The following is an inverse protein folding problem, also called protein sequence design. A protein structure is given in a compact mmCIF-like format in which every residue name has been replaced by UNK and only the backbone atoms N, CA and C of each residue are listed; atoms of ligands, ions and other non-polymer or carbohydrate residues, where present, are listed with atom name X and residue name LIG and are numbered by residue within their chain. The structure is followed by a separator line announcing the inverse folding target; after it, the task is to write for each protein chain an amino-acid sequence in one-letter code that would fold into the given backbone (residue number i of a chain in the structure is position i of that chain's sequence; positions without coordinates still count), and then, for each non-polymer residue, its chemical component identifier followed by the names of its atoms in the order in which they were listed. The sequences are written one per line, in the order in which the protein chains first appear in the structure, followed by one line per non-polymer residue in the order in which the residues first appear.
data_IF_943032162669
#
_entry.id   IF_943032162669
#
_cell.length_a   1.000
_cell.length_b   1.000
_cell.length_c   1.000
_cell.angle_alpha   90.00
_cell.angle_beta   90.00
_cell.angle_gamma   90.00
#
_symmetry.space_group_name_H-M   'P 1'
#
loop_
_entity.id
_entity.type
_entity.pdbx_description
1 polymer ?
#
# COMPACT_ATOMS: atom_id res chain seq x y z
N UNK A 1 -3.98 26.07 -13.45
CA UNK A 1 -3.74 26.51 -14.99
C UNK A 1 -2.88 24.90 -15.04
N UNK A 2 -3.07 24.28 -15.84
CA UNK A 2 -1.66 23.31 -16.65
C UNK A 2 -0.71 23.99 -16.43
N UNK A 3 0.38 23.33 -16.19
CA UNK A 3 1.80 23.17 -16.63
C UNK A 3 1.90 23.10 -17.88
N UNK A 4 2.39 23.82 -18.81
CA UNK A 4 2.80 23.29 -20.46
C UNK A 4 4.28 23.46 -20.31
N UNK A 5 5.31 22.37 -20.74
CA UNK A 5 6.40 22.75 -21.02
C UNK A 5 6.52 22.11 -22.22
N UNK A 6 7.16 23.04 -23.37
CA UNK A 6 7.42 22.33 -24.82
C UNK A 6 8.85 22.48 -24.83
N UNK A 7 9.74 21.55 -25.23
CA UNK A 7 11.15 20.75 -25.56
C UNK A 7 12.33 21.70 -26.27
N UNK A 8 11.27 22.27 -27.25
CA UNK A 8 11.90 23.52 -28.20
C UNK A 8 12.18 25.19 -27.60
N UNK A 9 11.80 25.11 -26.06
CA UNK A 9 11.75 26.15 -25.41
C UNK A 9 13.22 26.74 -24.80
N UNK A 10 14.20 27.41 -24.83
CA UNK A 10 15.42 27.50 -24.44
C UNK A 10 15.75 27.66 -23.25
N UNK A 11 14.58 27.55 -22.65
CA UNK A 11 14.69 27.50 -21.22
C UNK A 11 13.55 25.81 -20.79
N UNK A 12 13.30 25.31 -21.24
CA UNK A 12 13.24 23.99 -21.15
C UNK A 12 13.95 23.57 -19.78
N UNK A 13 15.30 23.03 -19.71
CA UNK A 13 15.93 22.17 -18.71
C UNK A 13 15.24 23.46 -17.49
N UNK A 14 15.53 24.02 -17.84
CA UNK A 14 15.76 24.94 -16.43
C UNK A 14 14.23 24.42 -15.46
N UNK A 15 13.13 24.79 -16.30
CA UNK A 15 11.61 24.78 -16.44
C UNK A 15 11.24 23.13 -16.02
N UNK A 16 12.10 22.61 -16.42
CA UNK A 16 11.91 20.99 -16.33
C UNK A 16 11.93 20.43 -14.90
N UNK A 17 13.61 20.85 -14.99
CA UNK A 17 14.40 20.43 -13.64
C UNK A 17 13.62 21.23 -12.89
N UNK A 18 12.95 22.65 -12.34
CA UNK A 18 12.20 23.18 -11.35
C UNK A 18 11.10 22.02 -11.35
N UNK A 19 10.35 21.48 -12.12
CA UNK A 19 8.69 21.33 -12.26
C UNK A 19 9.33 19.44 -11.79
N UNK A 20 10.13 18.69 -11.72
CA UNK A 20 10.62 17.65 -11.48
C UNK A 20 11.04 17.81 -9.72
N UNK A 21 11.46 19.31 -9.33
CA UNK A 21 11.65 19.77 -8.04
C UNK A 21 10.68 20.15 -7.24
N UNK A 22 9.51 20.18 -7.90
CA UNK A 22 8.11 20.49 -7.16
C UNK A 22 7.45 19.90 -6.35
N UNK A 23 8.55 18.76 -5.13
CA UNK A 23 8.16 18.18 -4.23
C UNK A 23 7.28 19.16 -3.12
N UNK A 24 5.58 18.00 -3.21
CA UNK A 24 4.49 18.36 -2.64
C UNK A 24 5.48 18.62 -0.89
N UNK A 25 5.60 19.77 -0.20
CA UNK A 25 6.04 20.15 0.83
C UNK A 25 5.41 19.29 2.18
N UNK A 26 6.32 18.47 3.00
CA UNK A 26 6.02 17.68 3.66
C UNK A 26 5.88 18.57 5.35
N UNK A 27 4.85 19.14 5.23
CA UNK A 27 4.34 19.92 6.70
C UNK A 27 4.78 19.33 7.71
N UNK A 28 5.71 20.17 8.51
CA UNK A 28 6.40 19.42 9.69
C UNK A 28 5.26 19.09 10.98
N UNK A 29 4.41 19.96 10.96
CA UNK A 29 3.01 19.68 11.39
C UNK A 29 2.70 18.73 11.59
N UNK A 30 2.47 17.78 9.95
CA UNK A 30 2.19 16.45 9.89
C UNK A 30 3.13 15.69 10.56
N UNK A 31 4.45 15.81 10.87
CA UNK A 31 5.86 14.90 11.08
C UNK A 31 5.72 14.63 12.37
N UNK A 32 5.18 15.59 13.55
CA UNK A 32 4.77 15.66 14.78
C UNK A 32 3.68 15.26 14.85
N UNK A 33 2.35 15.32 14.43
CA UNK A 33 1.22 14.39 14.81
C UNK A 33 1.20 12.64 14.80
N UNK A 34 1.89 12.32 13.00
CA UNK A 34 2.07 11.48 13.09
C UNK A 34 2.74 10.14 14.08
N UNK A 35 4.04 11.12 14.45
CA UNK A 35 4.92 10.71 15.49
C UNK A 35 4.04 10.47 16.91
N UNK A 36 3.35 10.95 16.93
CA UNK A 36 2.97 11.04 18.14
C UNK A 36 1.64 10.33 18.14
N UNK A 37 0.92 9.70 17.12
CA UNK A 37 -0.26 9.03 17.15
C UNK A 37 0.49 7.59 16.92
N UNK A 38 1.73 7.18 16.03
CA UNK A 38 2.14 6.40 16.16
C UNK A 38 2.80 5.76 17.81
N UNK A 39 3.56 6.71 18.45
CA UNK A 39 3.86 6.68 20.19
C UNK A 39 3.11 6.00 20.94
N UNK A 40 1.41 6.67 20.90
CA UNK A 40 0.61 6.67 21.43
C UNK A 40 -0.26 5.38 21.73
N UNK A 41 -0.48 4.84 19.97
CA UNK A 41 -0.97 3.57 19.60
C UNK A 41 -0.28 2.49 20.06
N UNK A 42 1.76 2.49 19.91
CA UNK A 42 2.30 1.98 20.74
C UNK A 42 2.12 1.41 22.39
N UNK A 43 2.09 2.72 23.06
CA UNK A 43 2.08 2.50 24.30
C UNK A 43 0.43 2.22 24.88
N UNK A 44 -0.77 2.75 23.76
CA UNK A 44 -1.97 1.98 24.87
C UNK A 44 -2.87 0.98 23.67
N UNK A 45 -2.02 0.43 22.95
CA UNK A 45 -2.74 -0.43 21.72
C UNK A 45 -4.14 0.26 21.20
N UNK A 46 -5.07 -0.73 21.28
CA UNK A 46 -6.58 -0.75 20.84
C UNK A 46 -7.02 0.34 21.71
N UNK A 47 -6.74 0.64 22.64
CA UNK A 47 -7.76 2.05 23.21
C UNK A 47 -6.91 3.05 22.31
N UNK A 48 -6.09 3.30 22.07
CA UNK A 48 -5.52 4.37 21.20
C UNK A 48 -5.93 4.42 19.82
N UNK A 49 -6.15 2.93 19.16
CA UNK A 49 -6.60 2.82 17.93
C UNK A 49 -8.14 3.70 17.78
N UNK A 50 -8.86 2.92 18.98
CA UNK A 50 -10.79 3.10 18.51
C UNK A 50 -10.53 4.46 18.99
N UNK A 51 -9.76 5.04 19.81
CA UNK A 51 -10.26 6.37 20.08
C UNK A 51 -9.74 7.20 18.87
N UNK A 52 -8.80 7.00 17.92
CA UNK A 52 -8.33 8.00 16.45
C UNK A 52 -9.18 7.66 15.49
N UNK A 53 -9.94 6.33 15.77
CA UNK A 53 -10.67 5.72 14.71
C UNK A 53 -12.08 6.72 14.94
N UNK A 54 -12.58 6.90 15.80
CA UNK A 54 -13.95 7.70 16.26
C UNK A 54 -13.40 9.01 15.72
N UNK A 55 -11.94 9.56 16.07
CA UNK A 55 -11.78 11.40 15.57
C UNK A 55 -11.93 11.37 14.28
N UNK A 56 -11.07 10.27 13.41
CA UNK A 56 -10.89 10.85 11.99
C UNK A 56 -12.02 9.86 11.22
N UNK A 57 -12.20 9.17 11.33
CA UNK A 57 -13.54 8.11 10.24
C UNK A 57 -14.87 8.27 11.40
N UNK A 58 -15.30 8.89 12.59
CA UNK A 58 -16.14 8.94 12.83
C UNK A 58 -17.04 7.52 13.17
N UNK A 59 -16.37 6.69 13.32
CA UNK A 59 -16.30 4.97 13.85
C UNK A 59 -15.87 4.42 15.12
N UNK A 60 -17.45 4.11 15.78
CA UNK A 60 -16.88 3.93 16.98
C UNK A 60 -16.36 2.52 17.20
N UNK A 61 -15.47 2.37 17.23
CA UNK A 61 -14.69 0.29 16.99
C UNK A 61 -15.18 -0.40 18.32
N UNK A 62 -15.38 0.38 19.42
CA UNK A 62 -15.83 -0.21 21.01
C UNK A 62 -16.85 -0.80 20.46
N UNK A 63 -17.66 -0.08 19.69
CA UNK A 63 -19.17 -0.72 19.29
C UNK A 63 -19.30 -1.67 18.33
N UNK A 64 -18.66 -1.41 17.43
CA UNK A 64 -18.48 -2.25 15.36
C UNK A 64 -17.73 -3.63 16.14
N UNK A 65 -16.61 -3.92 16.52
CA UNK A 65 -15.47 -4.07 16.78
C UNK A 65 -14.37 -3.79 15.69
N UNK A 66 -12.99 -4.38 15.51
CA UNK A 66 -12.34 -3.86 15.15
C UNK A 66 -12.14 -4.64 13.32
N UNK A 67 -12.03 -5.94 14.23
CA UNK A 67 -12.17 -6.93 12.32
C UNK A 67 -13.62 -6.77 11.64
N UNK A 68 -13.14 -6.54 10.59
CA UNK A 68 -14.46 -7.31 9.62
C UNK A 68 -14.38 -8.48 10.05
N UNK A 69 -15.99 -8.87 10.20
CA UNK A 69 -16.62 -10.24 9.96
C UNK A 69 -16.50 -11.24 9.07
N UNK A 70 -16.35 -12.46 8.93
CA UNK A 70 -16.54 -13.14 7.40
C UNK A 70 -17.65 -13.21 7.35
N UNK A 71 -19.32 -13.11 7.76
CA UNK A 71 -20.28 -12.77 7.12
C UNK A 71 -20.56 -11.39 6.82
N UNK A 72 -19.94 -10.78 6.97
CA UNK A 72 -20.00 -9.53 6.69
C UNK A 72 -19.42 -8.98 5.33
N UNK A 73 -18.35 -9.97 5.30
CA UNK A 73 -18.23 -10.18 3.63
C UNK A 73 -18.85 -10.98 2.73
N UNK A 74 -19.20 -11.99 3.19
CA UNK A 74 -20.47 -12.82 2.40
C UNK A 74 -21.02 -12.16 2.00
N UNK A 75 -21.69 -10.87 2.74
CA UNK A 75 -23.01 -10.59 2.31
C UNK A 75 -22.32 -9.12 1.48
N UNK A 76 -21.48 -8.57 1.55
CA UNK A 76 -20.87 -7.57 0.70
C UNK A 76 -20.53 -8.38 -0.48
N UNK A 77 -20.66 -9.51 -1.00
CA UNK A 77 -20.00 -10.44 -1.93
C UNK A 77 -21.15 -10.66 -3.20
N UNK A 78 -22.30 -11.33 -1.98
CA UNK A 78 -24.02 -11.40 -1.97
C UNK A 78 -24.29 -10.03 -2.83
N UNK A 79 -24.20 -8.76 -2.12
CA UNK A 79 -24.62 -7.51 -2.80
C UNK A 79 -24.42 -6.95 -3.53
N UNK A 80 -22.99 -7.22 -4.37
CA UNK A 80 -22.20 -6.66 -5.58
C UNK A 80 -22.51 -7.12 -6.52
N UNK A 81 -22.75 -6.41 -7.75
CA UNK A 81 -22.96 -6.72 -8.93
C UNK A 81 -22.03 -7.93 -9.57
N UNK A 82 -22.91 -9.05 -10.45
CA UNK A 82 -22.49 -10.18 -10.60
C UNK A 82 -21.27 -9.56 -11.33
N UNK A 83 -21.77 -8.38 -12.88
CA UNK A 83 -20.68 -8.70 -13.63
C UNK A 83 -19.09 -7.78 -12.97
N UNK A 84 -19.71 -6.69 -11.92
CA UNK A 84 -18.01 -6.29 -11.14
C UNK A 84 -17.76 -7.23 -10.97
N UNK A 85 -17.88 -8.16 -9.34
CA UNK A 85 -17.60 -9.56 -9.26
C UNK A 85 -16.28 -10.55 -10.24
N UNK A 86 -17.48 -10.62 -11.15
CA UNK A 86 -15.89 -11.22 -12.83
C UNK A 86 -15.23 -10.19 -13.17
N UNK A 87 -15.96 -8.67 -13.76
CA UNK A 87 -14.57 -8.38 -13.61
C UNK A 87 -13.06 -8.73 -12.48
N UNK A 88 -13.61 -8.30 -11.43
CA UNK A 88 -12.66 -8.69 -10.62
C UNK A 88 -11.95 -9.91 -10.33
N UNK A 89 -12.49 -10.92 -10.79
CA UNK A 89 -11.81 -12.32 -10.58
C UNK A 89 -10.95 -12.60 -11.98
N UNK A 90 -11.66 -11.87 -12.97
CA UNK A 90 -10.36 -12.25 -14.04
C UNK A 90 -8.94 -11.13 -14.30
N UNK A 91 -9.00 -10.01 -13.25
CA UNK A 91 -7.94 -9.28 -12.74
C UNK A 91 -7.15 -9.88 -11.77
N UNK A 92 -7.77 -10.68 -10.59
CA UNK A 92 -7.04 -11.23 -9.66
C UNK A 92 -6.31 -12.52 -10.23
N UNK A 93 -7.23 -13.26 -11.34
CA UNK A 93 -6.32 -14.24 -11.82
C UNK A 93 -5.24 -13.89 -12.80
N UNK A 94 -5.60 -12.67 -13.71
CA UNK A 94 -4.12 -12.20 -14.15
C UNK A 94 -3.04 -11.68 -13.67
N UNK A 95 -3.28 -11.11 -12.47
CA UNK A 95 -2.35 -10.70 -11.47
C UNK A 95 -1.46 -11.95 -10.82
N UNK A 96 -2.61 -12.83 -10.02
CA UNK A 96 -1.47 -14.11 -9.75
C UNK A 96 -0.68 -14.72 -10.60
N UNK A 97 -1.72 -14.91 -12.01
CA UNK A 97 -0.76 -15.33 -12.97
C UNK A 97 0.93 -15.37 -13.37
N UNK A 98 0.62 -13.63 -13.35
CA UNK A 98 1.77 -13.18 -13.87
C UNK A 98 3.21 -12.98 -12.75
N UNK A 99 2.90 -12.86 -11.09
CA UNK A 99 3.18 -13.07 -10.00
C UNK A 99 3.78 -14.27 -9.42
N UNK A 100 2.65 -15.41 -9.95
CA UNK A 100 3.41 -16.55 -10.08
C UNK A 100 4.94 -17.20 -10.13
N UNK A 101 4.90 -16.54 -11.66
CA UNK A 101 6.26 -16.65 -12.48
C UNK A 101 7.24 -15.74 -11.80
N UNK A 102 6.90 -15.39 -11.03
CA UNK A 102 8.39 -14.13 -10.19
C UNK A 102 8.50 -14.96 -8.97
N UNK A 103 7.81 -16.09 -8.32
CA UNK A 103 7.95 -16.63 -7.20
C UNK A 103 9.37 -16.89 -7.05
N UNK A 104 10.17 -16.52 -5.92
CA UNK A 104 11.50 -17.10 -6.05
C UNK A 104 11.64 -19.09 -6.08
N UNK A 105 13.08 -19.52 -6.06
CA UNK A 105 12.89 -20.62 -6.18
C UNK A 105 14.41 -20.78 -5.63
N UNK A 106 14.40 -21.70 -4.53
CA UNK A 106 15.96 -21.94 -3.42
C UNK A 106 16.61 -22.61 -4.18
N UNK A 107 17.55 -22.45 -4.53
CA UNK A 107 18.52 -22.84 -4.87
C UNK A 107 19.92 -24.00 -3.93
N UNK A 108 20.28 -24.89 -4.65
CA UNK A 108 21.01 -25.98 -3.88
C UNK A 108 21.67 -26.69 -5.33
N UNK A 109 22.98 -26.26 -4.90
CA UNK A 109 23.94 -27.28 -5.66
C UNK A 109 25.65 -27.48 -4.97
N UNK A 110 25.93 -28.51 -5.44
CA UNK A 110 27.67 -28.60 -4.89
C UNK A 110 28.33 -28.31 -6.02
N UNK A 111 29.32 -27.08 -5.68
CA UNK A 111 30.71 -27.08 -6.93
C UNK A 111 31.44 -28.01 -6.86
N UNK A 112 32.34 -27.65 -7.85
CA UNK A 112 33.64 -28.55 -8.31
C UNK A 112 34.23 -28.90 -7.42
N UNK A 113 34.15 -28.19 -5.81
CA UNK A 113 35.80 -28.23 -4.92
C UNK A 113 34.52 -29.23 -3.69
N UNK A 114 32.87 -29.83 -4.80
CA UNK A 114 32.54 -31.05 -3.74
C UNK A 114 31.48 -30.22 -2.80
N UNK A 115 31.83 -28.78 -2.12
CA UNK A 115 31.33 -28.25 -0.77
C UNK A 115 29.47 -27.85 -1.40
N UNK A 116 28.69 -28.28 -1.10
CA UNK A 116 27.23 -27.90 -0.97
C UNK A 116 27.07 -26.56 -0.66
N UNK A 117 26.39 -25.71 -1.21
CA UNK A 117 26.13 -24.54 -1.09
C UNK A 117 24.80 -23.96 -1.40
N UNK A 118 23.91 -22.99 -1.08
CA UNK A 118 22.71 -22.76 -1.52
C UNK A 118 22.12 -21.43 -0.50
N UNK A 119 20.51 -20.99 -1.27
CA UNK A 119 20.17 -19.58 -1.57
C UNK A 119 18.83 -20.27 -1.59
N UNK A 120 17.96 -19.56 0.18
CA UNK A 120 16.82 -19.91 0.31
C UNK A 120 16.15 -18.85 0.50
N UNK A 121 14.48 -18.82 -0.42
CA UNK A 121 13.68 -17.88 0.00
C UNK A 121 12.81 -17.68 1.38
#
# INVERSE_FOLDING_TARGET
MAITLRQSDTDFEQRFSAFLTTKREVSADVEAVVRDIIARVRAEGDKALIDYTLKFDKADLGALGIAVSKSDIAKAYEAADPATVEALKFARDRIRSHHERQKPKDDRYTDAAGVELGSRW
#
